data_IF_689685067351
#
_entry.id   IF_689685067351
#
_cell.length_a   1.000
_cell.length_b   1.000
_cell.length_c   1.000
_cell.angle_alpha   90.00
_cell.angle_beta   90.00
_cell.angle_gamma   90.00
#
_symmetry.space_group_name_H-M   'P 1'
#
loop_
_entity.id
_entity.type
_entity.pdbx_description
1 polymer ?
#
# COMPACT_ATOMS: atom_id res chain seq x y z
N UNK A 1 1.88 -5.55 -15.03
CA UNK A 1 2.09 -6.26 -14.31
C UNK A 1 2.37 -5.10 -13.20
N UNK A 2 2.14 -5.80 -11.83
CA UNK A 2 1.65 -5.08 -10.52
C UNK A 2 1.80 -6.36 -9.59
N UNK A 3 2.93 -5.68 -8.34
CA UNK A 3 2.32 -6.60 -7.00
C UNK A 3 2.37 -5.31 -6.08
N UNK A 4 1.12 -5.90 -5.33
CA UNK A 4 1.02 -5.06 -4.13
C UNK A 4 0.41 -5.95 -2.78
N UNK A 5 0.91 -5.03 -1.64
CA UNK A 5 0.88 -5.97 -0.42
C UNK A 5 0.24 -4.50 0.83
N UNK A 6 -0.97 -4.72 1.12
CA UNK A 6 -1.89 -3.79 2.25
C UNK A 6 -1.53 -4.62 3.70
N UNK A 7 -1.60 -4.08 4.65
CA UNK A 7 -1.33 -4.27 5.79
C UNK A 7 -2.24 -3.45 7.09
N UNK A 8 -2.54 -4.08 8.10
CA UNK A 8 -2.99 -3.52 9.04
C UNK A 8 -1.80 -3.40 10.33
N UNK A 9 -1.69 -2.79 11.24
CA UNK A 9 -1.15 -3.31 12.84
C UNK A 9 -2.15 -2.71 13.69
N UNK A 10 -2.21 -3.98 14.43
CA UNK A 10 -2.97 -3.94 15.75
C UNK A 10 -2.64 -3.33 16.85
N UNK A 11 -1.33 -3.58 16.94
CA UNK A 11 -0.46 -3.12 17.94
C UNK A 11 -0.53 -1.09 17.79
N UNK A 12 -0.25 -0.36 16.67
CA UNK A 12 -0.28 0.81 16.51
C UNK A 12 -1.39 1.54 16.14
N UNK A 13 -2.38 0.79 15.32
CA UNK A 13 -3.87 0.79 14.49
C UNK A 13 -2.82 1.67 13.39
N UNK A 14 -2.23 1.66 12.83
CA UNK A 14 -1.26 1.84 11.62
C UNK A 14 -1.92 1.10 10.29
N UNK A 15 -2.46 1.91 9.22
CA UNK A 15 -2.76 1.34 7.94
C UNK A 15 -2.02 1.52 6.75
N UNK A 16 -1.44 0.56 6.04
CA UNK A 16 -0.46 1.04 4.96
C UNK A 16 -0.66 0.04 3.69
N UNK A 17 0.19 0.66 2.82
CA UNK A 17 0.70 -0.56 1.76
C UNK A 17 1.82 -0.20 0.91
N UNK A 18 2.38 -1.23 0.34
CA UNK A 18 3.58 -0.85 -0.31
C UNK A 18 3.18 -1.87 -1.40
N UNK A 19 3.83 -1.15 -2.46
CA UNK A 19 3.49 -1.52 -4.33
C UNK A 19 4.41 -1.73 -5.19
N UNK A 20 4.70 -2.35 -6.15
CA UNK A 20 5.68 -1.88 -7.64
C UNK A 20 4.50 -2.45 -9.28
N UNK A 21 5.56 -1.52 -9.84
CA UNK A 21 4.79 -1.86 -11.44
C UNK A 21 5.80 -1.60 -12.34
N UNK A 22 5.81 -2.42 -13.25
CA UNK A 22 6.50 -1.82 -14.89
C UNK A 22 5.99 -0.27 -15.85
N UNK A 23 5.10 -0.18 -14.76
CA UNK A 23 4.23 1.54 -15.47
C UNK A 23 4.35 2.31 -14.48
N UNK A 24 4.56 3.65 -14.95
CA UNK A 24 5.17 5.13 -14.38
C UNK A 24 4.06 5.10 -13.48
N UNK A 25 4.62 5.76 -11.99
CA UNK A 25 3.58 6.36 -11.10
C UNK A 25 2.53 5.72 -10.21
N UNK A 26 2.96 4.16 -9.92
CA UNK A 26 1.85 3.41 -9.70
C UNK A 26 1.07 3.68 -8.32
N UNK A 27 1.81 3.94 -7.13
CA UNK A 27 1.65 3.78 -5.89
C UNK A 27 0.37 5.32 -6.43
N UNK A 28 0.41 6.17 -6.83
CA UNK A 28 -0.34 7.54 -7.03
C UNK A 28 -1.56 6.96 -7.33
N UNK A 29 -1.53 5.96 -8.16
CA UNK A 29 -3.12 5.65 -8.57
C UNK A 29 -3.65 4.45 -8.32
N UNK A 30 -2.48 3.30 -7.64
CA UNK A 30 -3.27 1.89 -6.93
C UNK A 30 -3.42 2.36 -5.77
N UNK A 31 -2.74 3.23 -4.40
CA UNK A 31 -2.52 3.19 -3.34
C UNK A 31 -3.67 4.13 -2.55
N UNK A 32 -4.63 3.44 -1.92
CA UNK A 32 -5.56 4.44 -1.10
C UNK A 32 -5.76 4.15 0.89
N UNK A 33 -5.07 4.99 1.44
CA UNK A 33 -4.87 4.66 2.92
C UNK A 33 -6.02 5.43 3.35
N UNK A 34 -6.85 5.54 4.27
CA UNK A 34 -7.57 6.01 4.91
C UNK A 34 -7.05 5.91 6.71
N UNK A 35 -6.54 6.57 7.38
CA UNK A 35 -6.53 6.88 8.86
C UNK A 35 -7.40 6.21 9.60
N UNK A 36 -7.11 5.29 10.40
CA UNK A 36 -8.01 4.87 10.88
C UNK A 36 -9.16 3.66 10.46
N UNK A 37 -9.77 3.74 8.59
CA UNK A 37 -10.41 3.33 8.03
C UNK A 37 -10.27 2.13 7.40
N UNK A 38 -8.69 2.16 6.55
CA UNK A 38 -8.29 0.62 6.00
C UNK A 38 -7.79 1.36 4.96
N UNK A 39 -7.45 0.48 3.87
CA UNK A 39 -7.21 0.46 2.77
C UNK A 39 -7.48 -0.25 1.56
N UNK A 40 -7.59 0.55 0.51
CA UNK A 40 -8.33 0.16 -1.13
C UNK A 40 -6.79 0.10 -1.63
N UNK A 41 -6.57 -0.94 -2.61
CA UNK A 41 -5.96 -1.01 -3.72
C UNK A 41 -6.83 -1.44 -4.94
N UNK A 42 -6.19 -0.58 -5.82
CA UNK A 42 -7.08 -0.95 -7.16
C UNK A 42 -6.16 -0.83 -8.12
N UNK A 43 -5.74 -2.27 -8.81
CA UNK A 43 -4.62 -2.34 -10.09
C UNK A 43 -5.41 -3.28 -11.19
N UNK A 44 -4.40 -3.52 -11.91
CA UNK A 44 -4.88 -3.63 -13.33
C UNK A 44 -6.03 -3.14 -13.54
N UNK A 45 -5.74 -2.53 -15.26
CA UNK A 45 -6.61 -1.41 -15.85
C UNK A 45 -6.83 -0.80 -14.92
N UNK A 46 -6.44 -0.37 -14.04
CA UNK A 46 -6.66 0.62 -12.64
C UNK A 46 -7.52 1.93 -12.80
N UNK A 47 -8.95 2.12 -12.00
CA UNK A 47 -9.42 2.94 -12.01
C UNK A 47 -9.59 3.43 -10.79
N UNK A 48 -8.65 4.52 -10.80
CA UNK A 48 -8.30 5.33 -9.35
C UNK A 48 -9.33 5.92 -8.29
N UNK A 49 -10.32 6.14 -9.47
CA UNK A 49 -11.39 6.74 -8.61
C UNK A 49 -12.67 5.35 -7.51
N UNK A 50 -11.98 4.42 -7.63
CA UNK A 50 -12.69 3.15 -7.21
C UNK A 50 -11.91 3.33 -5.87
N UNK A 51 -10.50 3.25 -5.68
CA UNK A 51 -9.82 3.52 -4.18
C UNK A 51 -10.19 5.05 -3.26
N UNK A 52 -10.74 6.20 -3.89
CA UNK A 52 -11.05 7.27 -3.53
C UNK A 52 -12.85 6.64 -2.68
N UNK A 53 -13.54 6.64 -3.37
CA UNK A 53 -15.20 5.39 -3.07
C UNK A 53 -14.60 4.59 -1.98
N UNK A 54 -13.80 3.70 -2.22
CA UNK A 54 -13.31 2.92 -0.73
C UNK A 54 -13.22 2.95 0.16
N UNK A 55 -12.29 4.21 0.25
CA UNK A 55 -12.03 4.62 1.37
C UNK A 55 -13.00 5.65 1.65
N UNK A 56 -13.72 6.48 1.43
CA UNK A 56 -15.07 6.94 1.81
C UNK A 56 -16.18 6.00 2.34
N UNK A 57 -16.42 5.00 1.70
CA UNK A 57 -16.87 3.92 2.14
C UNK A 57 -16.32 3.03 3.44
N UNK A 58 -14.89 3.30 3.61
CA UNK A 58 -14.56 2.47 4.89
C UNK A 58 -14.34 3.57 5.69
N UNK A 59 -14.88 4.88 5.82
CA UNK A 59 -14.66 5.88 6.25
C UNK A 59 -16.46 5.80 6.96
N UNK A 60 -17.02 5.31 6.28
CA UNK A 60 -18.61 5.33 6.96
C UNK A 60 -18.86 4.21 7.68
N UNK A 61 -17.89 3.28 8.08
CA UNK A 61 -17.65 2.29 9.27
C UNK A 61 -18.29 0.57 8.15
N UNK A 62 -18.32 0.93 6.97
CA UNK A 62 -18.77 -0.17 6.00
C UNK A 62 -17.74 -1.52 6.09
N UNK A 63 -17.57 -2.71 6.16
CA UNK A 63 -16.70 -3.78 5.98
C UNK A 63 -16.52 -4.02 5.25
N UNK A 64 -15.30 -4.55 5.12
CA UNK A 64 -14.41 -4.61 3.28
C UNK A 64 -15.15 -5.16 2.36
N UNK A 65 -16.07 -6.21 2.60
CA UNK A 65 -16.96 -7.38 1.63
C UNK A 65 -18.27 -6.27 1.34
N UNK A 66 -18.92 -5.52 2.39
CA UNK A 66 -19.85 -4.40 2.04
C UNK A 66 -19.13 -3.47 1.25
N UNK A 67 -18.30 -2.45 1.15
CA UNK A 67 -17.08 -1.54 0.56
C UNK A 67 -16.90 -2.45 -1.14
N UNK A 68 -16.17 -3.92 -1.00
CA UNK A 68 -16.38 -4.21 -2.41
C UNK A 68 -17.86 -4.65 -3.05
N UNK A 69 -18.41 -4.90 -2.58
CA UNK A 69 -19.81 -5.23 -3.28
C UNK A 69 -20.06 -4.11 -3.96
N UNK A 70 -20.06 -2.54 -2.97
CA UNK A 70 -20.44 -0.97 -3.85
C UNK A 70 -19.33 -0.73 -4.63
N UNK A 71 -18.12 -1.28 -5.05
CA UNK A 71 -17.42 -1.17 -5.59
C UNK A 71 -17.81 -1.10 -6.98
N UNK A 72 -18.07 -2.95 -6.76
CA UNK A 72 -18.36 -3.42 -8.09
C UNK A 72 -19.74 -3.16 -8.78
N UNK A 73 -20.75 -2.87 -7.99
CA UNK A 73 -22.13 -2.33 -8.67
C UNK A 73 -22.11 -0.89 -9.10
N UNK A 74 -21.03 0.06 -8.77
CA UNK A 74 -20.53 1.15 -9.26
C UNK A 74 -19.73 1.37 -10.62
N UNK A 75 -18.95 0.16 -10.72
CA UNK A 75 -17.87 -0.13 -11.90
C UNK A 75 -18.56 -0.17 -13.33
N UNK A 76 -18.02 0.34 -14.42
CA UNK A 76 -18.88 -0.17 -15.60
C UNK A 76 -18.07 -1.00 -16.10
N UNK A 77 -16.41 -1.50 -15.69
CA UNK A 77 -15.94 -2.27 -16.11
C UNK A 77 -15.29 -3.25 -14.94
N UNK A 78 -16.43 -3.82 -14.23
CA UNK A 78 -15.51 -4.75 -13.40
C UNK A 78 -14.49 -5.79 -13.52
N UNK A 79 -14.86 -6.35 -14.71
CA UNK A 79 -13.79 -7.74 -15.14
C UNK A 79 -12.63 -7.24 -15.59
N UNK A 80 -12.19 -5.46 -15.99
CA UNK A 80 -11.16 -5.37 -16.17
C UNK A 80 -10.28 -4.97 -14.18
N UNK A 81 -10.55 -4.98 -12.90
CA UNK A 81 -10.24 -4.92 -12.34
C UNK A 81 -9.61 -5.40 -11.28
N UNK A 82 -8.14 -5.38 -10.57
CA UNK A 82 -8.19 -6.25 -9.44
C UNK A 82 -8.45 -5.53 -8.19
N UNK A 83 -8.89 -5.77 -7.36
CA UNK A 83 -9.32 -4.96 -6.10
C UNK A 83 -8.97 -5.87 -5.11
N UNK A 84 -7.99 -5.15 -3.77
CA UNK A 84 -8.36 -5.64 -2.59
C UNK A 84 -8.80 -4.34 -1.34
N UNK A 85 -9.50 -4.78 -0.61
CA UNK A 85 -9.80 -3.79 0.69
C UNK A 85 -9.61 -4.02 1.88
N UNK A 86 -8.95 -3.52 2.91
CA UNK A 86 -8.48 -4.05 4.00
C UNK A 86 -9.48 -3.10 5.00
N UNK A 87 -10.24 -3.47 5.99
CA UNK A 87 -10.81 -2.39 6.95
C UNK A 87 -10.38 -2.41 8.36
N UNK A 88 -11.30 -1.97 8.86
CA UNK A 88 -10.16 -1.34 10.18
C UNK A 88 -10.41 -2.62 11.62
N UNK A 89 -11.57 -3.92 11.22
CA UNK A 89 -11.29 -4.75 11.81
C UNK A 89 -9.93 -5.90 11.26
N UNK A 90 -9.20 -5.33 10.41
CA UNK A 90 -8.21 -6.51 9.98
C UNK A 90 -8.93 -7.68 8.72
N UNK A 91 -10.11 -7.26 8.11
CA UNK A 91 -10.80 -7.93 7.58
C UNK A 91 -10.53 -7.70 6.00
N UNK A 92 -10.41 -8.78 4.78
CA UNK A 92 -10.42 -8.36 3.44
C UNK A 92 -11.09 -8.98 2.39
N UNK A 93 -11.62 -8.19 1.41
CA UNK A 93 -12.42 -8.45 0.25
C UNK A 93 -11.46 -8.30 -1.14
N UNK A 94 -11.31 -9.18 -1.59
CA UNK A 94 -10.66 -9.01 -2.87
C UNK A 94 -12.09 -9.39 -4.09
N UNK A 95 -11.31 -8.88 -5.50
CA UNK A 95 -12.07 -9.15 -6.30
C UNK A 95 -10.66 -9.05 -7.47
N UNK A 96 -11.13 -10.39 -8.19
CA UNK A 96 -10.24 -10.56 -9.87
C UNK A 96 -10.88 -10.74 -10.85
N UNK A 97 -11.19 -9.36 -11.76
CA UNK A 97 -12.27 -9.27 -12.90
C UNK A 97 -11.56 -10.29 -14.09
N UNK A 98 -12.51 -11.17 -15.01
CA UNK A 98 -12.42 -11.99 -16.05
C UNK A 98 -10.76 -11.59 -16.97
N UNK A 99 -11.12 -10.02 -16.97
CA UNK A 99 -9.49 -9.43 -17.97
C UNK A 99 -8.54 -9.35 -17.24
N UNK A 100 -8.24 -10.03 -16.40
CA UNK A 100 -6.81 -9.52 -15.51
C UNK A 100 -5.82 -10.38 -15.52
N UNK A 101 -4.90 -9.32 -15.82
CA UNK A 101 -3.63 -9.83 -17.13
C UNK A 101 -2.99 -11.00 -16.53
N UNK A 102 -2.68 -11.71 -17.34
CA UNK A 102 -1.36 -12.87 -17.31
C UNK A 102 -1.79 -13.65 -15.87
N UNK A 103 -0.96 -14.45 -15.40
CA UNK A 103 -0.61 -15.32 -14.32
C UNK A 103 -1.18 -13.92 -13.19
N UNK A 104 -2.40 -14.02 -12.20
CA UNK A 104 -2.67 -13.38 -11.83
C UNK A 104 -2.81 -14.31 -10.38
N UNK A 105 -2.51 -13.59 -9.03
CA UNK A 105 -3.40 -13.87 -7.82
C UNK A 105 -3.39 -13.03 -6.95
N UNK A 106 -4.23 -13.53 -5.96
CA UNK A 106 -4.56 -12.67 -4.15
C UNK A 106 -4.20 -13.99 -3.36
N UNK A 107 -4.57 -12.86 -2.52
CA UNK A 107 -4.33 -13.97 -0.93
C UNK A 107 -4.27 -12.64 0.32
N UNK A 108 -5.68 -13.15 1.10
CA UNK A 108 -5.83 -13.11 2.24
C UNK A 108 -4.61 -13.55 3.28
N UNK A 109 -4.36 -12.70 4.26
CA UNK A 109 -3.55 -13.22 5.54
C UNK A 109 -3.76 -12.34 6.40
N UNK A 110 -3.13 -13.19 7.91
CA UNK A 110 -4.02 -12.40 9.20
C UNK A 110 -3.07 -10.85 8.55
N UNK A 111 -4.41 -9.70 9.18
CA UNK A 111 -3.89 -8.20 9.18
C UNK A 111 -3.65 -7.62 7.48
N UNK A 112 -3.54 -8.49 6.56
CA UNK A 112 -3.15 -7.96 5.78
C UNK A 112 -3.56 -8.81 4.18
N UNK A 113 -3.74 -8.27 3.19
CA UNK A 113 -3.87 -8.48 1.74
C UNK A 113 -2.77 -8.37 0.64
N UNK A 114 -2.51 -9.63 -0.04
CA UNK A 114 -1.38 -9.51 -1.17
C UNK A 114 -2.89 -9.30 -2.54
N UNK A 115 -1.98 -8.93 -3.61
CA UNK A 115 -2.16 -9.76 -4.87
C UNK A 115 -1.25 -9.15 -6.32
N UNK A 116 -1.17 -9.19 -6.82
CA UNK A 116 -0.81 -9.22 -8.33
C UNK A 116 -1.34 -9.52 -9.70
N UNK A 117 -0.85 -9.07 -10.65
CA UNK A 117 -1.26 -9.69 -12.10
C UNK A 117 0.52 -9.20 -13.23
N UNK A 118 0.07 -10.20 -14.11
CA UNK A 118 1.21 -10.80 -15.04
C UNK A 118 2.72 -10.71 -13.80
N UNK A 119 2.23 -12.20 -12.90
CA UNK A 119 3.47 -12.48 -12.52
C UNK A 119 4.00 -14.04 -12.89
N UNK A 120 5.16 -13.85 -12.30
CA UNK A 120 5.48 -15.16 -12.78
C UNK A 120 5.37 -16.68 -12.16
N UNK A 121 4.59 -16.21 -10.86
CA UNK A 121 3.90 -17.50 -10.65
C UNK A 121 2.71 -17.02 -9.65
N UNK A 122 1.82 -17.50 -9.58
CA UNK A 122 0.97 -17.38 -8.21
C UNK A 122 1.34 -17.33 -7.17
N UNK A 123 2.37 -18.05 -6.93
CA UNK A 123 2.90 -18.73 -5.14
C UNK A 123 3.67 -17.33 -4.87
N UNK A 124 4.24 -16.22 -5.41
CA UNK A 124 4.67 -15.07 -5.32
C UNK A 124 4.01 -14.09 -4.51
N UNK A 125 2.40 -14.03 -4.30
CA UNK A 125 1.09 -13.91 -3.52
C UNK A 125 1.63 -14.04 -1.96
N UNK A 126 1.81 -15.50 -1.84
CA UNK A 126 1.81 -16.29 -1.15
C UNK A 126 2.89 -16.13 0.01
N UNK A 127 4.30 -15.97 -1.08
CA UNK A 127 5.33 -15.64 -0.33
C UNK A 127 5.51 -14.37 0.18
N UNK A 128 4.73 -13.34 -0.69
CA UNK A 128 4.49 -12.02 -0.17
C UNK A 128 3.93 -12.13 0.91
N UNK A 129 2.77 -12.43 1.34
CA UNK A 129 1.60 -12.88 2.60
C UNK A 129 2.76 -13.35 3.84
N UNK A 130 3.23 -14.24 3.33
CA UNK A 130 4.18 -15.24 4.64
C UNK A 130 5.33 -14.23 4.97
N UNK A 131 6.06 -13.32 4.32
CA UNK A 131 6.96 -12.28 4.46
C UNK A 131 6.29 -11.18 5.18
N UNK A 132 5.05 -10.75 4.96
CA UNK A 132 4.29 -10.09 5.90
C UNK A 132 4.39 -10.40 7.27
N UNK A 133 3.37 -11.29 7.11
CA UNK A 133 3.23 -11.94 8.51
C UNK A 133 4.39 -12.72 9.61
N UNK A 134 5.48 -12.63 9.06
CA UNK A 134 6.42 -13.05 9.63
C UNK A 134 7.77 -12.12 9.72
N UNK A 135 7.22 -11.01 9.32
CA UNK A 135 8.35 -9.64 9.45
C UNK A 135 7.84 -9.23 10.77
N UNK A 136 8.66 -8.64 11.50
CA UNK A 136 8.68 -7.82 12.67
C UNK A 136 8.99 -6.34 12.77
N UNK A 137 8.51 -5.20 13.66
CA UNK A 137 8.80 -3.71 13.54
C UNK A 137 7.89 -3.04 13.10
N UNK A 138 8.11 -1.74 12.71
CA UNK A 138 7.18 -0.99 12.63
C UNK A 138 6.27 -1.61 10.88
N UNK A 139 4.98 -0.88 11.07
CA UNK A 139 4.22 -1.27 9.77
C UNK A 139 4.76 -1.03 8.31
N UNK A 140 5.50 -0.03 7.97
CA UNK A 140 6.89 0.86 7.13
C UNK A 140 7.37 -0.61 6.54
N UNK A 141 7.82 -0.93 7.62
CA UNK A 141 9.61 -1.88 7.45
C UNK A 141 8.71 -3.42 6.76
N UNK A 142 7.92 -4.13 7.37
CA UNK A 142 7.05 -5.65 7.60
C UNK A 142 6.27 -5.14 6.03
N UNK A 143 5.75 -3.65 5.46
CA UNK A 143 5.55 -4.07 4.03
C UNK A 143 6.16 -4.09 2.89
N UNK A 144 7.64 -3.38 3.21
CA UNK A 144 8.89 -3.14 2.76
C UNK A 144 9.51 -4.96 2.39
N UNK A 145 9.53 -5.45 3.23
CA UNK A 145 10.00 -6.61 3.59
C UNK A 145 9.10 -7.47 2.71
N UNK A 146 7.98 -7.59 2.53
CA UNK A 146 7.15 -8.66 1.85
C UNK A 146 7.17 -7.99 0.48
N UNK A 147 7.33 -6.89 0.36
CA UNK A 147 6.94 -6.23 -1.79
C UNK A 147 8.45 -6.86 -1.63
N UNK A 148 9.33 -6.60 -1.37
CA UNK A 148 11.17 -6.87 -1.53
C UNK A 148 10.75 -9.11 -1.65
N UNK A 149 10.45 -9.83 -0.84
CA UNK A 149 10.09 -11.02 -0.73
C UNK A 149 9.01 -11.22 -1.86
N UNK A 150 8.45 -10.55 -2.01
CA UNK A 150 7.55 -11.22 -3.29
C UNK A 150 8.16 -11.26 -4.75
N UNK A 151 8.87 -9.73 -4.96
CA UNK A 151 9.64 -9.46 -6.39
C UNK A 151 10.42 -10.90 -6.10
N UNK A 152 11.51 -11.24 -5.14
CA UNK A 152 12.48 -12.20 -5.41
C UNK A 152 11.82 -13.27 -5.56
N UNK A 153 10.58 -13.96 -4.86
CA UNK A 153 9.87 -14.99 -5.13
C UNK A 153 9.87 -15.15 -6.91
N UNK A 154 10.06 -14.32 -7.98
CA UNK A 154 9.67 -14.10 -8.84
C UNK A 154 8.79 -13.08 -9.60
N UNK A 155 8.10 -12.11 -8.53
CA UNK A 155 7.50 -10.57 -8.71
C UNK A 155 6.91 -10.85 -9.74
N UNK A 156 7.65 -9.90 -10.69
CA UNK A 156 6.65 -9.59 -12.15
C UNK A 156 7.26 -10.17 -13.09
N UNK A 157 6.84 -10.62 -14.53
CA UNK A 157 7.00 -10.52 -15.70
C UNK A 157 8.11 -9.75 -16.40
N UNK A 158 9.08 -9.43 -16.19
CA UNK A 158 9.59 -8.25 -16.72
C UNK A 158 10.25 -7.55 -15.64
N UNK A 159 11.01 -6.16 -15.99
CA UNK A 159 11.17 -5.05 -15.69
C UNK A 159 10.02 -4.19 -14.71
N UNK A 160 10.67 -4.16 -13.60
CA UNK A 160 9.80 -2.91 -13.11
C UNK A 160 10.49 -1.61 -12.66
N UNK A 161 9.69 -0.57 -12.72
CA UNK A 161 10.04 0.80 -12.69
C UNK A 161 9.45 1.86 -11.97
N UNK A 162 8.50 1.65 -11.14
CA UNK A 162 7.79 2.07 -10.10
C UNK A 162 7.62 1.20 -8.93
N UNK A 163 7.93 2.50 -7.57
CA UNK A 163 7.27 1.40 -6.47
C UNK A 163 6.55 2.46 -5.59
N UNK A 164 6.04 2.22 -4.59
CA UNK A 164 5.71 3.18 -3.28
C UNK A 164 5.42 2.55 -2.01
N UNK A 165 5.44 3.08 -1.50
CA UNK A 165 4.72 2.99 0.39
C UNK A 165 4.24 3.82 0.85
N UNK A 166 2.78 4.01 1.69
CA UNK A 166 2.18 4.83 1.73
C UNK A 166 1.74 4.04 3.42
N UNK A 167 1.85 4.94 4.53
CA UNK A 167 1.39 4.51 5.34
C UNK A 167 0.93 5.91 6.37
N UNK A 168 -0.89 4.99 7.06
CA UNK A 168 -1.67 6.51 7.75
C UNK A 168 -1.25 6.22 9.60
N UNK A 169 -1.77 6.93 10.35
CA UNK A 169 -1.43 6.70 11.42
C UNK A 169 -3.23 7.43 12.39
N UNK A 170 -2.73 8.16 13.54
CA UNK A 170 -3.60 9.07 14.30
C UNK A 170 -3.58 10.48 13.08
N UNK A 171 -2.74 10.65 12.56
CA UNK A 171 -3.03 12.13 11.76
C UNK A 171 -3.60 11.81 10.96
N UNK A 172 -4.58 13.12 10.08
CA UNK A 172 -5.53 12.95 9.57
C UNK A 172 -4.99 12.94 7.87
N UNK A 173 -3.53 12.74 7.72
CA UNK A 173 -3.08 12.82 6.91
C UNK A 173 -1.78 10.97 6.58
N UNK A 174 -1.44 10.97 5.58
CA UNK A 174 -0.59 10.16 5.73
C UNK A 174 0.98 10.22 6.02
N UNK A 175 1.48 9.59 7.14
CA UNK A 175 2.56 9.88 7.83
C UNK A 175 3.83 9.33 7.26
N UNK A 176 3.49 7.74 6.25
CA UNK A 176 4.51 7.84 5.44
C UNK A 176 4.25 8.05 3.86
N UNK A 177 4.51 8.66 2.51
CA UNK A 177 3.85 9.11 1.44
C UNK A 177 5.74 8.95 0.80
N UNK A 178 6.53 7.48 0.41
CA UNK A 178 7.05 7.47 0.02
C UNK A 178 6.62 6.93 -1.93
N UNK A 179 7.55 7.49 -2.71
CA UNK A 179 7.37 7.30 -4.07
C UNK A 179 8.63 7.08 -5.11
N UNK A 180 8.77 5.87 -6.19
CA UNK A 180 9.96 6.15 -6.55
C UNK A 180 8.75 6.35 -7.89
N UNK A 181 8.79 6.91 -8.95
CA UNK A 181 7.75 7.21 -10.00
C UNK A 181 8.44 6.69 -11.16
N UNK A 182 9.95 6.48 -11.50
CA UNK A 182 10.32 5.98 -12.93
C UNK A 182 11.69 5.38 -12.06
N UNK A 183 12.20 4.55 -11.88
CA UNK A 183 13.73 4.25 -11.84
C UNK A 183 13.85 2.89 -12.37
N UNK A 184 15.36 1.99 -12.40
CA UNK A 184 15.62 1.03 -12.95
C UNK A 184 15.72 -0.11 -12.18
N UNK A 185 15.72 0.58 -10.86
CA UNK A 185 15.36 -0.30 -9.59
C UNK A 185 14.86 0.56 -8.57
N UNK A 186 13.29 0.14 -8.41
CA UNK A 186 12.52 1.00 -7.97
C UNK A 186 12.24 0.75 -6.61
N UNK A 187 12.50 -0.62 -6.01
CA UNK A 187 12.39 -1.26 -5.05
C UNK A 187 13.35 -0.68 -4.07
N UNK A 188 14.64 -1.04 -4.55
CA UNK A 188 15.95 -0.49 -3.84
C UNK A 188 16.25 1.16 -3.44
N UNK A 189 15.68 2.04 -4.33
CA UNK A 189 15.33 3.19 -4.32
C UNK A 189 14.31 3.64 -2.98
N UNK A 190 13.08 2.44 -2.67
CA UNK A 190 12.37 2.44 -2.51
C UNK A 190 12.46 2.44 -0.63
N UNK A 191 13.53 1.55 -0.99
CA UNK A 191 14.37 1.25 0.67
C UNK A 191 14.76 2.25 1.19
N UNK A 192 15.82 3.20 0.23
CA UNK A 192 16.50 4.34 0.64
C UNK A 192 16.06 5.02 1.16
N UNK A 193 14.75 5.91 0.34
CA UNK A 193 14.15 6.85 0.68
C UNK A 193 13.37 6.46 2.50
N UNK A 194 12.96 5.08 2.27
CA UNK A 194 12.85 4.79 3.80
C UNK A 194 14.03 4.88 4.62
N UNK A 195 14.88 4.28 4.27
CA UNK A 195 15.90 4.11 5.45
C UNK A 195 16.15 6.17 6.23
N UNK A 196 16.47 7.05 4.69
CA UNK A 196 16.39 8.36 4.95
C UNK A 196 15.54 9.12 5.75
N UNK A 197 14.36 8.42 5.68
CA UNK A 197 12.86 9.29 6.06
C UNK A 197 12.51 8.88 7.36
N UNK A 198 12.75 7.62 7.91
CA UNK A 198 12.26 7.26 9.10
C UNK A 198 12.96 8.06 10.68
N UNK A 199 14.48 8.41 10.65
CA UNK A 199 14.71 8.85 11.68
C UNK A 199 13.89 10.42 11.88
N UNK A 200 13.42 11.28 10.86
CA UNK A 200 13.04 12.46 10.82
C UNK A 200 11.00 12.23 10.79
N UNK A 201 10.76 11.10 11.01
CA UNK A 201 8.92 11.23 10.42
C UNK A 201 8.54 12.01 11.33
N UNK A 202 8.56 11.12 12.76
CA UNK A 202 8.38 11.77 14.65
C UNK A 202 8.45 13.36 14.17
N UNK A 203 9.06 13.85 13.63
CA UNK A 203 9.96 15.32 14.08
C UNK A 203 8.67 15.82 12.69
N UNK A 204 8.29 15.24 11.94
CA UNK A 204 7.42 16.41 10.89
C UNK A 204 6.05 16.11 11.50
N UNK A 205 5.94 14.92 12.06
CA UNK A 205 4.60 14.68 12.97
C UNK A 205 4.41 15.75 14.02
N UNK A 206 5.50 16.02 14.64
CA UNK A 206 5.57 16.67 15.74
C UNK A 206 5.65 17.97 15.36
N UNK A 207 6.09 18.20 14.61
CA UNK A 207 5.76 19.65 13.54
C UNK A 207 4.44 20.21 13.19
N UNK A 208 3.71 19.24 12.82
CA UNK A 208 2.52 19.61 12.23
C UNK A 208 1.54 19.83 13.42
N UNK A 209 1.55 18.91 14.85
CA UNK A 209 0.66 18.75 15.71
C UNK A 209 1.38 19.19 17.10
N UNK A 210 2.72 19.68 17.35
CA UNK A 210 2.98 20.39 18.07
C UNK A 210 4.05 21.11 17.80
N UNK A 211 4.14 22.34 17.35
CA UNK A 211 5.17 23.11 16.60
C UNK A 211 6.17 23.47 17.92
N UNK A 212 6.06 23.88 18.71
CA UNK A 212 6.55 24.23 20.57
C UNK A 212 7.30 23.07 20.95
N UNK A 213 6.83 21.62 20.73
CA UNK A 213 7.58 21.06 20.94
C UNK A 213 8.56 20.11 20.07
N UNK A 214 8.60 21.05 18.35
CA UNK A 214 9.83 20.21 17.56
C UNK A 214 11.12 20.17 17.36
N UNK A 215 11.75 19.91 17.94
CA UNK A 215 13.09 19.38 17.21
C UNK A 215 13.09 20.89 16.14
N UNK A 216 15.35 21.07 16.45
CA UNK A 216 15.51 22.02 15.42
C UNK A 216 14.98 21.37 14.08
N UNK A 217 14.66 22.77 13.24
CA UNK A 217 14.21 22.65 11.90
C UNK A 217 15.60 22.60 11.04
N UNK A 218 16.92 22.68 11.69
CA UNK A 218 18.27 22.83 10.71
C UNK A 218 18.66 23.82 10.01
N UNK A 219 17.57 25.05 9.83
CA UNK A 219 17.33 25.78 8.38
C UNK A 219 17.80 26.87 8.98
N UNK A 220 18.93 28.02 7.77
CA UNK A 220 18.65 29.29 8.48
C UNK A 220 17.66 29.78 9.20
N UNK A 221 17.93 31.12 10.05
CA UNK A 221 16.88 31.22 10.88
C UNK A 221 15.96 30.48 11.78
N UNK A 222 16.30 29.58 12.02
CA UNK A 222 16.57 28.12 13.46
C UNK A 222 17.32 28.89 14.24
N UNK A 223 16.75 29.07 15.66
CA UNK A 223 17.84 29.67 17.05
C UNK A 223 17.66 28.68 17.93
N UNK A 224 16.95 27.34 17.72
CA UNK A 224 16.35 26.86 18.82
C UNK A 224 17.91 25.97 19.13
#
# INVERSE_FOLDING_TARGET
MTLSIAGFCRKTGQFGAAITSSSICVASRCVFVGPRHGVVLTQNVTNPVLGQLGLEHLQSGLAAGDVLTKLLDSEDYPEWRQLQVLDANGDSAIHNGAETLGIHATRAGSDCVAGGNMLADASVVDVTVAAFENATGELAERLLVALAAGVEAGGEMGPVHSAGLKVTSQASWPVVDLRVDWHDDPIVELRQLWTRYLPQRDDYVCRAVRPDESPSYGVPGDVR
#
